data_IF_017966134471
#
_entry.id   IF_017966134471
#
_cell.length_a   1.000
_cell.length_b   1.000
_cell.length_c   1.000
_cell.angle_alpha   90.00
_cell.angle_beta   90.00
_cell.angle_gamma   90.00
#
_symmetry.space_group_name_H-M   'P 1'
#
loop_
_entity.id
_entity.type
_entity.pdbx_description
1 polymer ?
#
# COMPACT_ATOMS: atom_id res chain seq x y z
N UNK A 1 -17.40 1.31 27.73
CA UNK A 1 -15.79 1.46 27.89
C UNK A 1 -15.51 0.12 27.18
N UNK A 2 -14.66 -0.23 25.99
CA UNK A 2 -13.81 -0.91 25.13
C UNK A 2 -13.16 -1.79 26.51
N UNK A 3 -13.04 -2.61 27.38
CA UNK A 3 -12.29 -3.83 28.29
C UNK A 3 -11.49 -4.69 26.84
N UNK A 4 -10.20 -4.36 26.20
CA UNK A 4 -9.38 -4.86 25.61
C UNK A 4 -8.71 -6.03 26.14
N UNK A 5 -8.92 -7.74 26.30
CA UNK A 5 -8.61 -8.61 26.96
C UNK A 5 -7.27 -8.83 25.87
N UNK A 6 -6.03 -9.03 26.93
CA UNK A 6 -4.76 -9.39 26.33
C UNK A 6 -4.92 -10.83 25.20
N UNK A 7 -5.57 -11.33 26.20
CA UNK A 7 -5.59 -12.90 25.92
C UNK A 7 -6.51 -12.82 24.25
N UNK A 8 -7.37 -12.63 24.14
CA UNK A 8 -7.80 -12.22 22.71
C UNK A 8 -7.38 -11.40 21.76
N UNK A 9 -6.55 -10.60 22.25
CA UNK A 9 -5.91 -9.52 21.60
C UNK A 9 -4.70 -10.55 20.79
N UNK A 10 -3.65 -11.30 21.33
CA UNK A 10 -3.07 -12.54 21.17
C UNK A 10 -3.74 -13.00 20.42
N UNK A 11 -4.74 -14.07 20.99
CA UNK A 11 -5.41 -14.60 19.67
C UNK A 11 -5.43 -14.10 18.45
N UNK A 12 -6.01 -12.77 18.32
CA UNK A 12 -6.60 -12.18 17.08
C UNK A 12 -4.93 -11.87 16.12
N UNK A 13 -3.87 -11.60 16.79
CA UNK A 13 -2.65 -11.42 16.29
C UNK A 13 -2.09 -12.91 15.86
N UNK A 14 -2.35 -14.11 16.16
CA UNK A 14 -2.03 -15.69 15.66
C UNK A 14 -2.83 -15.69 14.45
N UNK A 15 -4.45 -15.17 14.83
CA UNK A 15 -5.56 -15.89 13.36
C UNK A 15 -5.02 -14.28 12.63
N UNK A 16 -4.49 -13.55 12.49
CA UNK A 16 -3.98 -12.90 11.26
C UNK A 16 -2.97 -12.80 10.44
N UNK A 17 -1.85 -13.96 11.54
CA UNK A 17 -0.70 -14.34 10.78
C UNK A 17 -1.37 -15.38 9.81
N UNK A 18 -2.16 -16.42 10.26
CA UNK A 18 -3.15 -17.27 9.26
C UNK A 18 -3.88 -16.96 8.34
N UNK A 19 -3.93 -15.24 8.04
CA UNK A 19 -5.08 -15.07 7.41
C UNK A 19 -4.85 -14.76 5.77
N UNK A 20 -4.98 -15.37 4.76
CA UNK A 20 -5.03 -15.23 3.77
C UNK A 20 -4.78 -13.55 2.83
N UNK A 21 -5.94 -12.98 3.40
CA UNK A 21 -5.76 -11.75 3.21
C UNK A 21 -4.10 -10.84 3.13
N UNK A 22 -4.29 -11.38 4.54
CA UNK A 22 -2.59 -10.66 5.31
C UNK A 22 -1.49 -11.00 4.54
N UNK A 23 -1.39 -12.26 4.21
CA UNK A 23 -0.44 -13.47 3.39
C UNK A 23 -0.38 -12.57 1.80
N UNK A 24 -1.26 -12.39 1.40
CA UNK A 24 -1.49 -11.81 -0.21
C UNK A 24 -0.90 -10.33 0.33
N UNK A 25 -1.40 -9.43 1.19
CA UNK A 25 -0.75 -8.20 1.56
C UNK A 25 0.71 -8.06 1.54
N UNK A 26 1.27 -8.60 2.14
CA UNK A 26 2.82 -9.42 2.81
C UNK A 26 3.31 -9.53 1.43
N UNK A 27 2.94 -10.65 0.62
CA UNK A 27 3.19 -10.61 -0.70
C UNK A 27 3.68 -9.31 -1.34
N UNK A 28 2.47 -8.78 -1.39
CA UNK A 28 2.06 -7.81 -2.69
C UNK A 28 3.26 -6.62 -2.20
N UNK A 29 3.24 -5.98 -0.79
CA UNK A 29 4.40 -5.16 -0.47
C UNK A 29 5.57 -5.50 -0.93
N UNK A 30 6.16 -7.14 -0.48
CA UNK A 30 7.59 -7.67 -1.54
C UNK A 30 7.68 -7.48 -2.64
N UNK A 31 6.74 -7.64 -3.30
CA UNK A 31 6.89 -7.86 -4.81
C UNK A 31 7.02 -6.22 -5.35
N UNK A 32 6.30 -4.81 -4.78
CA UNK A 32 6.45 -3.99 -5.22
C UNK A 32 7.81 -3.33 -4.36
N UNK A 33 8.57 -3.89 -3.40
CA UNK A 33 9.75 -3.64 -2.99
C UNK A 33 10.78 -4.06 -4.36
N UNK A 34 10.60 -5.46 -4.52
CA UNK A 34 11.29 -6.07 -5.35
C UNK A 34 11.35 -5.27 -6.95
N UNK A 35 10.15 -5.26 -7.57
CA UNK A 35 9.91 -4.73 -8.53
C UNK A 35 10.29 -2.92 -8.52
N UNK A 36 10.51 -2.02 -7.40
CA UNK A 36 10.99 -1.17 -7.34
C UNK A 36 12.64 -0.88 -7.47
N UNK A 37 13.37 -2.05 -6.45
CA UNK A 37 14.55 -2.00 -6.56
C UNK A 37 14.83 -2.75 -8.21
N UNK A 38 14.31 -3.23 -8.72
CA UNK A 38 14.60 -3.57 -10.43
C UNK A 38 14.55 -2.58 -10.99
N UNK A 39 13.43 -1.83 -11.26
CA UNK A 39 13.36 -0.37 -12.04
C UNK A 39 14.61 0.75 -11.45
N UNK A 40 14.62 0.76 -10.24
CA UNK A 40 15.98 1.92 -9.88
C UNK A 40 17.19 1.27 -10.26
N UNK A 41 17.47 -0.21 -10.07
CA UNK A 41 18.97 -0.68 -11.52
C UNK A 41 18.81 -0.48 -13.02
N UNK A 42 17.64 -0.56 -13.79
CA UNK A 42 17.78 -1.02 -14.92
C UNK A 42 17.58 0.50 -15.64
N UNK A 43 17.08 0.91 -14.76
CA UNK A 43 16.66 3.04 -15.30
C UNK A 43 17.44 3.58 -15.29
N UNK A 44 18.35 3.65 -14.37
CA UNK A 44 19.74 4.44 -13.91
C UNK A 44 19.13 5.35 -12.83
N UNK A 45 17.97 5.76 -12.77
CA UNK A 45 17.34 6.84 -11.55
C UNK A 45 17.75 6.57 -10.53
N UNK A 46 18.34 5.93 -9.65
CA UNK A 46 18.31 5.06 -8.55
C UNK A 46 19.14 6.56 -7.42
N UNK A 47 18.18 7.18 -6.90
CA UNK A 47 18.84 7.95 -6.16
C UNK A 47 18.64 7.44 -4.49
N UNK A 48 19.99 6.82 -4.10
CA UNK A 48 19.55 6.06 -2.51
C UNK A 48 18.87 6.11 -1.95
N UNK A 49 19.04 7.84 -1.89
CA UNK A 49 17.74 8.56 -0.69
C UNK A 49 16.39 8.29 -1.05
N UNK A 50 15.84 8.32 -2.46
CA UNK A 50 14.59 7.78 -2.79
C UNK A 50 14.49 6.45 -2.21
N UNK A 51 14.70 5.45 -2.27
CA UNK A 51 15.01 4.01 -2.36
C UNK A 51 14.90 3.94 -1.14
N UNK A 52 15.79 4.49 -0.16
CA UNK A 52 15.52 3.91 1.32
C UNK A 52 14.31 4.93 2.18
N UNK A 53 14.02 5.64 1.82
CA UNK A 53 12.31 6.52 1.48
C UNK A 53 11.19 5.88 1.16
N UNK A 54 11.56 4.86 0.30
CA UNK A 54 10.58 4.09 -0.42
C UNK A 54 10.65 2.95 0.29
N UNK A 55 11.49 2.40 0.80
CA UNK A 55 11.37 0.98 1.85
C UNK A 55 11.03 1.55 3.30
N UNK A 56 11.47 2.57 3.78
CA UNK A 56 10.49 3.32 5.60
C UNK A 56 9.31 3.32 5.07
N UNK A 57 8.85 4.03 3.81
CA UNK A 57 7.13 3.98 3.38
C UNK A 57 6.42 2.76 3.61
N UNK A 58 6.70 1.45 3.31
CA UNK A 58 6.26 0.18 2.70
C UNK A 58 6.46 -0.42 4.77
N UNK A 59 7.92 -0.19 5.52
CA UNK A 59 7.79 -0.75 6.39
C UNK A 59 6.61 -0.08 7.31
N UNK A 60 6.63 1.49 7.39
CA UNK A 60 5.55 1.67 8.05
C UNK A 60 4.21 1.78 7.82
N UNK A 61 3.89 1.39 6.24
CA UNK A 61 2.77 0.69 6.15
C UNK A 61 1.83 -0.92 6.64
N UNK A 62 2.74 -1.41 7.04
CA UNK A 62 3.20 -2.74 7.18
C UNK A 62 3.16 -3.19 8.50
N UNK A 63 3.67 -1.83 9.12
CA UNK A 63 3.59 -1.63 10.90
C UNK A 63 2.10 -1.08 11.27
N UNK A 64 1.22 -0.40 10.56
CA UNK A 64 0.28 0.40 10.67
C UNK A 64 -0.99 -0.81 10.28
N UNK A 65 -0.77 -1.50 9.12
CA UNK A 65 -2.03 -2.67 9.21
C UNK A 65 -1.75 -3.59 10.22
N UNK A 66 -0.05 -4.08 10.42
CA UNK A 66 -0.05 -5.36 11.83
C UNK A 66 -0.56 -4.97 13.03
N UNK A 67 -1.21 -3.10 13.10
CA UNK A 67 -1.63 -2.92 14.16
C UNK A 67 -3.15 -2.44 14.40
N UNK A 68 -3.31 -2.08 13.47
CA UNK A 68 -4.71 -1.66 12.93
C UNK A 68 -5.68 -2.78 12.74
N UNK A 69 -5.69 -3.73 11.98
CA UNK A 69 -6.40 -5.34 11.62
C UNK A 69 -6.29 -6.04 13.33
N UNK A 70 -5.83 -6.34 14.17
CA UNK A 70 -6.03 -7.03 15.48
C UNK A 70 -7.45 -6.22 16.03
N UNK A 71 -7.38 -4.88 16.65
CA UNK A 71 -7.78 -3.65 16.98
C UNK A 71 -9.15 -3.76 16.24
N UNK A 72 -9.21 -3.55 14.62
CA UNK A 72 -10.61 -3.65 14.38
C UNK A 72 -11.27 -4.57 14.38
N UNK A 73 -10.78 -6.02 14.93
CA UNK A 73 -11.25 -7.39 14.70
C UNK A 73 -12.01 -7.46 15.65
N UNK A 74 -11.02 -7.04 16.66
CA UNK A 74 -11.50 -7.41 18.33
C UNK A 74 -12.62 -6.36 18.78
N UNK A 75 -12.76 -5.02 18.22
CA UNK A 75 -13.73 -4.07 18.47
C UNK A 75 -15.32 -4.55 17.30
N UNK A 76 -15.32 -5.60 16.45
CA UNK A 76 -16.27 -6.23 15.94
C UNK A 76 -16.37 -5.48 15.04
N UNK A 77 -15.24 -4.81 14.12
CA UNK A 77 -15.48 -4.27 13.01
C UNK A 77 -14.49 -5.09 11.85
N UNK A 78 -15.01 -6.56 11.73
CA UNK A 78 -14.25 -7.29 11.37
C UNK A 78 -14.21 -6.76 9.36
N UNK A 79 -15.21 -6.66 9.09
CA UNK A 79 -15.34 -5.97 7.36
C UNK A 79 -14.72 -5.10 7.00
N UNK A 80 -14.63 -4.15 7.96
CA UNK A 80 -13.93 -3.05 7.63
C UNK A 80 -11.86 -3.41 8.37
N UNK A 81 -11.70 -4.36 8.65
CA UNK A 81 -10.33 -4.79 8.63
C UNK A 81 -9.99 -5.49 7.42
N UNK A 82 -10.63 -6.29 7.44
CA UNK A 82 -10.76 -7.18 5.67
C UNK A 82 -10.56 -5.91 4.30
N UNK A 83 -11.38 -4.60 4.79
CA UNK A 83 -11.33 -3.91 3.53
C UNK A 83 -10.39 -2.72 3.67
N UNK A 84 -10.18 -2.83 4.89
CA UNK A 84 -8.64 -1.82 4.88
C UNK A 84 -7.41 -2.17 4.85
N UNK A 85 -6.86 -3.82 4.24
CA UNK A 85 -6.07 -4.81 3.95
C UNK A 85 -6.12 -4.87 2.76
N UNK A 86 -7.31 -4.95 2.07
CA UNK A 86 -7.51 -4.68 0.78
C UNK A 86 -7.39 -3.55 0.25
N UNK A 87 -7.48 -2.28 0.38
CA UNK A 87 -7.47 -1.17 0.05
C UNK A 87 -6.09 -1.30 0.32
N UNK A 88 -4.95 -1.27 1.01
CA UNK A 88 -3.53 -1.40 0.85
C UNK A 88 -2.88 -2.57 -0.11
N UNK A 89 -3.68 -3.72 -0.49
CA UNK A 89 -3.45 -4.94 -1.49
C UNK A 89 -3.17 -3.70 -2.79
N UNK A 90 -4.66 -3.10 -3.02
CA UNK A 90 -4.93 -2.60 -3.87
C UNK A 90 -3.91 -1.18 -4.53
N UNK A 91 -3.62 -0.52 -3.32
CA UNK A 91 -2.16 0.36 -3.73
C UNK A 91 -1.19 0.07 -3.58
N UNK A 92 -0.48 -0.69 -3.40
CA UNK A 92 0.72 -1.52 -3.83
C UNK A 92 0.56 -2.11 -4.96
N UNK A 93 -0.54 -2.86 -5.25
CA UNK A 93 -0.45 -3.72 -6.51
C UNK A 93 -0.67 -2.83 -7.73
N UNK A 94 -1.17 -1.63 -7.33
CA UNK A 94 -0.99 -0.65 -8.38
C UNK A 94 0.32 -0.06 -8.76
N UNK A 95 1.13 0.05 -7.69
CA UNK A 95 2.72 0.67 -7.44
C UNK A 95 3.27 -0.60 -8.30
N UNK A 96 3.06 -1.91 -7.82
CA UNK A 96 3.90 -2.66 -8.92
C UNK A 96 3.50 -2.79 -10.37
N UNK A 97 2.01 -2.32 -10.98
CA UNK A 97 1.87 -2.34 -12.02
C UNK A 97 2.85 -1.13 -12.91
N UNK A 98 2.96 -0.02 -11.92
CA UNK A 98 3.38 1.56 -12.59
C UNK A 98 5.28 0.72 -12.68
N UNK A 99 5.88 -0.50 -11.57
CA UNK A 99 7.30 -0.47 -11.72
C UNK A 99 7.32 -1.53 -12.98
N UNK A 100 6.40 -2.33 -13.19
CA UNK A 100 6.35 -3.21 -14.04
C UNK A 100 6.17 -2.39 -15.69
N UNK A 101 5.29 -1.67 -15.71
CA UNK A 101 5.24 -1.25 -16.78
C UNK A 101 6.34 0.08 -17.14
N UNK A 102 7.24 0.40 -16.53
CA UNK A 102 8.48 1.54 -16.40
C UNK A 102 9.56 0.93 -16.82
N UNK A 103 9.63 -0.91 -16.30
CA UNK A 103 10.35 -1.79 -16.85
C UNK A 103 10.09 -2.48 -18.19
N UNK A 104 9.22 -2.16 -18.74
CA UNK A 104 8.97 -2.57 -20.67
C UNK A 104 7.82 -3.60 -20.29
N UNK A 105 7.13 -3.55 -19.16
CA UNK A 105 6.47 -5.17 -19.14
C UNK A 105 4.85 -4.72 -19.72
N UNK A 106 4.57 -5.54 -20.92
CA UNK A 106 3.62 -5.19 -21.72
C UNK A 106 2.21 -4.83 -21.22
N UNK A 107 1.19 -3.89 -20.97
CA UNK A 107 -0.07 -3.80 -20.32
C UNK A 107 -0.95 -3.77 -20.85
N UNK A 108 -2.18 -3.50 -20.78
CA UNK A 108 -3.19 -3.35 -22.05
C UNK A 108 -3.39 -1.87 -22.02
N UNK A 109 -3.86 -1.14 -23.11
CA UNK A 109 -3.65 0.50 -22.69
C UNK A 109 -4.41 1.43 -21.98
N UNK A 110 -5.52 0.79 -21.55
CA UNK A 110 -6.74 1.23 -20.46
C UNK A 110 -5.92 0.76 -19.08
N UNK A 111 -5.26 0.30 -18.85
CA UNK A 111 -4.57 -0.04 -17.53
C UNK A 111 -3.37 1.21 -17.41
N UNK A 112 -2.77 1.32 -18.56
CA UNK A 112 -1.61 2.67 -18.77
C UNK A 112 -2.21 3.91 -18.57
N UNK A 113 -3.68 4.42 -18.84
CA UNK A 113 -3.91 5.57 -19.01
C UNK A 113 -4.84 5.75 -17.83
N UNK A 114 -5.31 4.88 -17.22
CA UNK A 114 -5.62 5.25 -15.62
C UNK A 114 -5.16 5.31 -14.78
N UNK A 115 -3.36 4.75 -14.83
CA UNK A 115 -2.62 4.67 -13.71
C UNK A 115 -2.08 6.53 -14.03
N UNK A 116 -2.00 6.79 -15.48
CA UNK A 116 -1.41 8.29 -15.23
C UNK A 116 -1.93 9.33 -15.01
N UNK A 117 -3.24 8.82 -15.22
CA UNK A 117 -4.70 10.07 -14.53
C UNK A 117 -4.48 9.76 -12.52
N UNK A 118 -4.57 8.91 -12.57
CA UNK A 118 -4.14 8.50 -10.91
C UNK A 118 -3.14 9.45 -10.21
N UNK A 119 -1.89 9.28 -10.68
CA UNK A 119 -0.29 9.97 -11.05
C UNK A 119 -0.69 11.82 -10.76
N UNK A 120 -1.58 12.27 -11.91
CA UNK A 120 -2.25 13.46 -12.49
C UNK A 120 -2.56 14.06 -11.17
N UNK A 121 -3.58 13.41 -10.64
CA UNK A 121 -4.25 13.61 -9.50
C UNK A 121 -3.35 13.83 -7.75
N UNK A 122 -2.73 13.03 -7.56
CA UNK A 122 -1.86 12.77 -6.61
C UNK A 122 -0.79 14.23 -6.90
N UNK A 123 -0.38 14.59 -7.86
CA UNK A 123 0.63 15.84 -8.07
C UNK A 123 -0.11 17.02 -7.57
N UNK A 124 -1.19 17.00 -8.40
CA UNK A 124 -2.48 18.67 -8.48
C UNK A 124 -2.94 18.49 -7.14
N UNK A 125 -2.82 17.54 -6.30
CA UNK A 125 -3.78 17.43 -4.75
C UNK A 125 -3.33 18.61 -3.89
N UNK A 126 -2.23 19.50 -4.02
CA UNK A 126 -1.60 20.31 -3.28
C UNK A 126 -1.63 21.71 -3.53
N UNK A 127 -2.43 22.11 -5.02
CA UNK A 127 -2.34 23.37 -5.10
C UNK A 127 -3.97 23.80 -4.99
N UNK A 128 -4.01 25.13 -4.02
CA UNK A 128 -5.21 25.29 -3.45
C UNK A 128 -5.51 26.44 -5.09
N UNK A 129 -7.05 26.17 -5.63
CA UNK A 129 -7.51 26.61 -6.78
C UNK A 129 -7.54 27.87 -6.09
N UNK A 130 -6.86 28.78 -6.58
CA UNK A 130 -6.88 30.49 -6.21
C UNK A 130 -7.83 30.75 -6.83
N UNK A 131 -9.13 30.75 -6.98
CA UNK A 131 -10.02 31.30 -7.86
C UNK A 131 -11.66 31.61 -7.14
N UNK A 132 -11.19 32.97 -6.34
CA UNK A 132 -12.20 33.98 -6.18
C UNK A 132 -11.33 35.52 -5.86
N UNK A 133 -11.50 36.41 -6.66
CA UNK A 133 -11.40 38.22 -6.42
C UNK A 133 -10.63 38.46 -7.52
N UNK A 134 -11.53 39.13 -8.37
CA UNK A 134 -12.76 40.12 -8.79
C UNK A 134 -12.58 39.70 -10.87
#
# INVERSE_FOLDING_TARGET
MVIIDNQALILEFKNMISNGFIQVFVWIVLGDILTGLCKGIFIKEGNSTKGLLGLVKHLLVVCLVSIAYPYLKIMGLESIATGFVLFYIAVYGISIIENLGQLGVPFPSWVKEHLSKLKDENDKGGEPKDGASD
#
